data_IF_350071157720
#
_entry.id   IF_350071157720
#
_cell.length_a   1.000
_cell.length_b   1.000
_cell.length_c   1.000
_cell.angle_alpha   90.00
_cell.angle_beta   90.00
_cell.angle_gamma   90.00
#
_symmetry.space_group_name_H-M   'P 1'
#
loop_
_entity.id
_entity.type
_entity.pdbx_description
1 polymer ?
#
# COMPACT_ATOMS: atom_id res chain seq x y z
N UNK A 1 -16.76 5.16 -9.50
CA UNK A 1 -15.92 5.62 -8.78
C UNK A 1 -16.13 6.87 -7.70
N UNK A 2 -16.08 6.86 -6.55
CA UNK A 2 -16.28 7.70 -5.31
C UNK A 2 -14.90 8.25 -4.79
N UNK A 3 -14.79 9.31 -4.88
CA UNK A 3 -14.16 10.22 -3.70
C UNK A 3 -13.55 9.70 -2.54
N UNK A 4 -13.02 8.75 -2.41
CA UNK A 4 -12.78 8.48 -0.73
C UNK A 4 -12.11 6.69 -0.90
N UNK A 5 -12.31 5.82 -2.00
CA UNK A 5 -12.50 4.30 -2.40
C UNK A 5 -11.18 4.30 -2.70
N UNK A 6 -9.58 4.82 -2.22
CA UNK A 6 -8.52 4.73 -2.47
C UNK A 6 -8.18 3.80 -1.79
N UNK A 7 -7.05 2.33 -2.44
CA UNK A 7 -6.73 1.91 -1.58
C UNK A 7 -4.91 2.29 -1.32
N UNK A 8 -4.41 3.17 -2.01
CA UNK A 8 -3.03 3.48 -2.34
C UNK A 8 -2.95 4.73 -2.62
N UNK A 9 -1.66 5.42 -2.51
CA UNK A 9 -1.54 6.81 -3.05
C UNK A 9 -0.23 6.77 -3.75
N UNK A 10 -0.01 7.40 -4.96
CA UNK A 10 1.31 7.58 -5.64
C UNK A 10 1.73 9.33 -5.76
N UNK A 11 2.88 9.50 -4.87
CA UNK A 11 2.97 10.59 -5.54
C UNK A 11 4.29 11.01 -5.88
N UNK A 12 4.96 11.60 -7.47
CA UNK A 12 6.02 11.21 -8.16
C UNK A 12 6.38 12.61 -8.11
N UNK A 13 6.74 13.94 -7.62
CA UNK A 13 7.17 14.88 -7.67
C UNK A 13 6.54 15.97 -6.22
N UNK A 14 7.02 16.92 -5.51
CA UNK A 14 8.38 16.62 -5.66
C UNK A 14 9.81 15.62 -4.89
N UNK A 15 8.70 14.60 -4.30
CA UNK A 15 8.87 13.83 -4.05
C UNK A 15 8.80 12.01 -4.49
N UNK A 16 9.13 11.30 -4.28
CA UNK A 16 8.79 10.12 -4.55
C UNK A 16 8.09 9.21 -3.17
N UNK A 17 6.60 9.41 -3.06
CA UNK A 17 6.04 8.48 -2.37
C UNK A 17 5.09 7.47 -2.21
N UNK A 18 5.15 6.29 -1.95
CA UNK A 18 3.89 5.71 -2.17
C UNK A 18 3.50 4.86 -0.82
N UNK A 19 2.08 5.15 -0.73
CA UNK A 19 1.33 5.06 0.65
C UNK A 19 0.27 4.48 0.48
N UNK A 20 0.22 3.63 1.20
CA UNK A 20 -0.84 1.85 1.40
C UNK A 20 -1.99 2.22 2.68
N UNK A 21 -3.29 3.01 1.79
CA UNK A 21 -3.70 3.40 3.42
C UNK A 21 -4.50 2.58 4.16
N UNK A 22 -4.73 0.80 3.12
CA UNK A 22 -5.27 -0.12 4.14
C UNK A 22 -4.25 -0.51 4.88
N UNK A 23 -3.38 -0.77 4.49
CA UNK A 23 -1.74 -1.45 5.58
C UNK A 23 -1.20 -0.54 6.47
N UNK A 24 -1.41 0.99 6.09
CA UNK A 24 -0.71 1.65 6.41
C UNK A 24 0.94 1.97 6.07
N UNK A 25 1.39 0.75 5.31
CA UNK A 25 3.16 0.78 4.62
C UNK A 25 2.99 1.85 3.53
N UNK A 26 4.59 2.76 3.42
CA UNK A 26 4.73 3.36 3.00
C UNK A 26 6.10 2.95 2.36
N UNK A 27 6.13 3.42 1.02
CA UNK A 27 8.13 3.20 0.39
C UNK A 27 7.98 4.99 -0.38
N UNK A 28 9.34 4.98 -0.30
CA UNK A 28 10.03 6.28 -0.50
C UNK A 28 10.29 5.86 -2.03
N UNK A 29 10.50 4.98 -2.26
CA UNK A 29 11.34 4.55 -3.96
C UNK A 29 10.21 3.47 -4.73
N UNK A 30 9.54 4.87 -5.67
CA UNK A 30 8.52 4.37 -6.45
C UNK A 30 8.57 3.39 -7.82
N UNK A 31 9.79 4.38 -8.41
CA UNK A 31 10.57 3.38 -9.14
C UNK A 31 10.62 2.18 -8.83
N UNK A 32 11.02 1.44 -7.80
CA UNK A 32 11.25 -0.21 -7.79
C UNK A 32 9.70 -0.67 -7.56
N UNK A 33 8.62 0.70 -7.00
CA UNK A 33 6.80 -0.48 -6.72
C UNK A 33 6.46 -0.38 -8.66
N UNK A 34 7.12 0.46 -9.41
CA UNK A 34 6.37 0.47 -11.11
C UNK A 34 7.77 -0.66 -11.44
N UNK A 35 8.66 -1.55 -10.90
CA UNK A 35 9.25 -2.63 -11.54
C UNK A 35 9.00 -3.42 -10.71
N UNK A 36 7.77 -3.42 -10.34
CA UNK A 36 7.12 -4.60 -9.37
C UNK A 36 7.06 -5.12 -8.47
N UNK A 37 8.35 -3.90 -7.72
CA UNK A 37 9.06 -4.61 -5.96
C UNK A 37 7.35 -4.22 -4.87
N UNK A 38 6.21 -5.13 -5.09
CA UNK A 38 5.19 -5.26 -4.67
C UNK A 38 4.79 -6.13 -3.34
N UNK A 39 5.54 -7.09 -3.15
CA UNK A 39 5.49 -8.15 -2.20
C UNK A 39 5.10 -7.92 -1.05
N UNK A 40 5.75 -6.69 -0.29
CA UNK A 40 6.28 -5.90 1.18
C UNK A 40 3.96 -5.79 0.85
N UNK A 41 3.37 -4.99 0.48
CA UNK A 41 2.31 -4.50 0.33
C UNK A 41 1.03 -5.65 0.32
N UNK A 42 1.48 -6.62 -0.70
CA UNK A 42 0.60 -7.86 -0.58
C UNK A 42 0.83 -8.49 0.82
N UNK A 43 1.78 -8.41 1.43
CA UNK A 43 1.88 -9.67 2.44
C UNK A 43 1.33 -8.66 3.83
N UNK A 44 1.55 -7.55 3.44
CA UNK A 44 0.75 -6.47 4.82
C UNK A 44 -0.93 -6.78 4.63
N UNK A 45 -1.32 -6.73 3.78
CA UNK A 45 -2.55 -6.98 2.93
C UNK A 45 -3.38 -8.13 3.86
N UNK A 46 -2.29 -9.44 3.39
CA UNK A 46 -2.62 -10.52 3.63
C UNK A 46 -2.50 -10.67 5.15
N UNK A 47 -1.25 -10.11 5.86
CA UNK A 47 -1.21 -10.02 7.24
C UNK A 47 -2.40 -9.38 8.22
N UNK A 48 -3.15 -8.08 7.65
CA UNK A 48 -4.23 -7.80 8.21
C UNK A 48 -5.75 -8.47 7.93
N UNK A 49 -5.68 -8.79 6.88
CA UNK A 49 -6.58 -10.27 6.90
C UNK A 49 -6.96 -10.93 8.24
N UNK A 50 -5.80 -11.75 7.97
CA UNK A 50 -5.65 -12.85 9.29
C UNK A 50 -5.41 -12.55 10.20
N UNK A 51 -5.46 -11.18 10.78
CA UNK A 51 -5.23 -10.39 12.26
C UNK A 51 -7.16 -10.26 12.27
N UNK A 52 -7.56 -9.68 11.35
CA UNK A 52 -9.58 -9.32 11.22
C UNK A 52 -9.76 -10.91 11.30
N UNK A 53 -9.67 -12.10 10.88
CA UNK A 53 -10.31 -13.57 10.71
C UNK A 53 -10.03 -13.82 11.94
N UNK A 54 -8.80 -13.67 12.70
CA UNK A 54 -8.31 -14.04 14.21
C UNK A 54 -9.04 -13.28 15.16
N UNK A 55 -9.64 -12.28 14.91
CA UNK A 55 -10.29 -11.40 15.92
C UNK A 55 -12.02 -11.08 16.34
N UNK A 56 -12.19 -12.24 15.41
CA UNK A 56 -13.77 -12.96 15.15
C UNK A 56 -13.98 -13.96 16.18
#
# INVERSE_FOLDING_TARGET
>A
IEWGNQVRSYVLHPYTLVKDHQTGVEKGDVEKVFKGEIDEFVTASLRMSAKYQNSV
#
